data_IF_512935056096
#
_entry.id   IF_512935056096
#
_cell.length_a   1.000
_cell.length_b   1.000
_cell.length_c   1.000
_cell.angle_alpha   90.00
_cell.angle_beta   90.00
_cell.angle_gamma   90.00
#
_symmetry.space_group_name_H-M   'P 1'
#
loop_
_entity.id
_entity.type
_entity.pdbx_description
1 polymer ?
#
# COMPACT_ATOMS: atom_id res chain seq x y z
N UNK A 1 -24.26 9.35 15.42
CA UNK A 1 -23.99 8.93 14.30
C UNK A 1 -22.89 7.91 13.84
N UNK A 2 -23.45 7.22 13.08
CA UNK A 2 -22.26 5.82 12.59
C UNK A 2 -21.08 6.27 11.65
N UNK A 3 -20.10 6.43 12.62
CA UNK A 3 -19.15 6.83 11.62
C UNK A 3 -18.51 5.98 10.38
N UNK A 4 -18.51 6.32 9.65
CA UNK A 4 -18.30 5.87 8.34
C UNK A 4 -16.77 5.43 8.21
N UNK A 5 -16.39 4.09 8.65
CA UNK A 5 -14.96 3.68 8.57
C UNK A 5 -14.60 3.14 7.07
N UNK A 6 -13.20 3.30 6.33
CA UNK A 6 -12.63 3.00 5.04
C UNK A 6 -11.39 2.83 5.45
N UNK A 7 -11.28 1.24 4.84
CA UNK A 7 -9.92 0.76 4.78
C UNK A 7 -9.59 0.98 3.53
N UNK A 8 -8.07 1.64 3.62
CA UNK A 8 -7.47 2.22 2.11
C UNK A 8 -6.14 0.95 2.00
N UNK A 9 -6.44 0.40 0.98
CA UNK A 9 -4.38 -0.31 0.77
C UNK A 9 -4.31 0.53 -0.70
N UNK A 10 -3.31 0.96 -0.51
CA UNK A 10 -2.32 1.81 -1.66
C UNK A 10 -1.31 0.68 -2.38
N UNK A 11 -1.23 0.05 -3.55
CA UNK A 11 0.13 -0.45 -3.78
C UNK A 11 0.91 0.22 -4.75
N UNK A 12 1.87 -0.16 -4.82
CA UNK A 12 2.93 0.99 -5.63
C UNK A 12 4.24 -0.29 -6.38
N UNK A 13 4.21 -0.37 -7.02
CA UNK A 13 4.61 -1.07 -8.05
C UNK A 13 5.76 -0.01 -8.69
N UNK A 14 7.42 -0.48 -8.01
CA UNK A 14 8.52 0.54 -8.76
C UNK A 14 9.44 -0.94 -9.07
N UNK A 15 10.57 -0.04 -9.97
CA UNK A 15 11.64 -0.62 -10.53
C UNK A 15 12.73 0.21 -10.12
N UNK A 16 13.49 -0.77 -8.96
CA UNK A 16 15.00 -0.10 -8.40
C UNK A 16 16.20 -0.75 -9.10
N UNK A 17 17.33 0.18 -9.68
CA UNK A 17 18.25 -1.25 -10.49
C UNK A 17 19.74 -0.58 -9.34
N UNK A 18 20.49 -1.31 -8.96
CA UNK A 18 21.85 -0.98 -8.79
C UNK A 18 22.17 -1.26 -6.93
N UNK A 19 21.36 -1.91 -6.65
CA UNK A 19 20.96 -2.51 -5.20
C UNK A 19 21.49 -3.61 -5.05
N UNK A 20 22.74 -3.72 -4.09
CA UNK A 20 23.26 -5.26 -3.10
C UNK A 20 22.57 -6.28 -2.79
N UNK A 21 21.45 -5.97 -1.55
CA UNK A 21 20.47 -6.17 -1.13
C UNK A 21 18.90 -6.24 -1.19
N UNK A 22 18.24 -7.03 -0.56
CA UNK A 22 17.02 -6.96 -0.62
C UNK A 22 16.51 -5.85 0.01
N UNK A 23 17.22 -5.78 0.92
CA UNK A 23 17.00 -4.43 2.60
C UNK A 23 17.07 -3.13 1.74
N UNK A 24 18.24 -2.68 0.57
CA UNK A 24 18.65 -1.56 0.08
C UNK A 24 17.77 -1.06 -1.04
N UNK A 25 17.15 -2.37 -1.79
CA UNK A 25 16.38 -2.01 -2.82
C UNK A 25 15.12 -1.92 -2.05
N UNK A 26 14.37 -2.01 -1.21
CA UNK A 26 13.12 -1.65 -0.26
C UNK A 26 13.07 -0.08 0.30
N UNK A 27 14.64 -0.15 0.56
CA UNK A 27 14.41 1.57 1.11
C UNK A 27 14.57 2.34 -0.22
N UNK A 28 15.35 2.31 -0.75
CA UNK A 28 15.73 3.26 -2.30
C UNK A 28 13.94 3.21 -2.74
N UNK A 29 13.26 2.17 -2.65
CA UNK A 29 11.97 2.43 -3.38
C UNK A 29 10.68 3.19 -2.31
N UNK A 30 11.31 3.23 -1.24
CA UNK A 30 10.17 4.08 -0.48
C UNK A 30 11.38 5.62 0.00
N UNK A 31 12.28 5.80 -0.74
CA UNK A 31 12.51 7.00 -1.22
C UNK A 31 12.55 7.97 -1.92
N UNK A 32 12.62 6.67 -3.16
CA UNK A 32 11.85 7.19 -4.76
C UNK A 32 10.78 7.47 -4.65
N UNK A 33 9.56 6.68 -3.94
CA UNK A 33 8.17 6.84 -3.54
C UNK A 33 7.63 8.40 -3.25
N UNK A 34 8.45 8.56 -2.37
CA UNK A 34 8.29 9.96 -1.01
C UNK A 34 8.70 11.18 -2.04
N UNK A 35 9.86 11.14 -2.51
CA UNK A 35 10.13 12.16 -3.60
C UNK A 35 9.70 11.92 -4.42
N UNK A 36 8.75 10.93 -4.97
CA UNK A 36 7.56 10.93 -6.08
C UNK A 36 6.50 11.56 -5.93
N UNK A 37 6.05 11.39 -4.92
CA UNK A 37 4.77 12.25 -3.64
C UNK A 37 4.78 13.70 -3.75
N UNK A 38 6.25 14.14 -3.34
CA UNK A 38 6.38 15.35 -2.82
C UNK A 38 6.58 16.70 -4.38
N UNK A 39 7.53 15.52 -4.95
CA UNK A 39 7.91 16.21 -6.20
C UNK A 39 5.87 16.56 -7.16
N UNK A 40 5.02 15.94 -6.77
CA UNK A 40 3.67 15.88 -7.74
C UNK A 40 4.06 14.86 -8.59
N UNK A 41 4.90 13.93 -8.94
CA UNK A 41 5.30 13.03 -10.03
C UNK A 41 4.37 12.25 -10.16
N UNK A 42 3.51 11.72 -11.08
CA UNK A 42 2.73 10.66 -11.75
C UNK A 42 3.21 9.17 -11.29
N UNK A 43 2.88 8.30 -10.10
CA UNK A 43 2.87 7.22 -9.66
C UNK A 43 1.82 6.29 -10.08
N UNK A 44 2.44 5.03 -10.79
CA UNK A 44 1.71 3.94 -10.76
C UNK A 44 1.09 3.41 -9.56
N UNK A 45 0.19 3.54 -9.30
CA UNK A 45 -0.46 3.20 -7.96
C UNK A 45 -1.67 2.36 -8.23
N UNK A 46 -1.92 1.07 -7.37
CA UNK A 46 -3.36 0.82 -8.05
C UNK A 46 -3.85 1.13 -6.04
N UNK A 47 -5.21 1.49 -5.99
CA UNK A 47 -5.89 1.56 -4.32
C UNK A 47 -7.17 1.14 -5.06
N UNK A 48 -7.42 0.17 -3.40
CA UNK A 48 -8.81 -0.18 -3.31
C UNK A 48 -8.88 -0.05 -1.96
N UNK A 49 -10.10 0.54 -2.31
CA UNK A 49 -10.74 1.16 -0.21
C UNK A 49 -12.19 0.30 -0.43
N UNK A 50 -12.19 -0.22 0.73
CA UNK A 50 -13.67 -1.28 1.19
C UNK A 50 -13.98 -0.16 2.59
N UNK A 51 -14.90 -0.42 2.36
CA UNK A 51 -16.34 0.37 3.75
C UNK A 51 -16.01 -0.87 4.73
N UNK A 52 -15.61 -0.51 6.08
CA UNK A 52 -15.70 -1.63 7.42
C UNK A 52 -17.16 -1.55 7.30
N UNK A 53 -18.01 -2.55 7.13
CA UNK A 53 -19.23 -2.36 7.31
C UNK A 53 -19.64 -3.73 8.64
N UNK A 54 -18.77 -4.09 9.20
CA UNK A 54 -19.01 -4.32 10.43
C UNK A 54 -17.64 -5.14 11.08
N UNK A 55 -17.18 -4.65 12.46
CA UNK A 55 -15.86 -4.45 13.13
C UNK A 55 -15.86 -5.95 13.65
N UNK A 56 -17.14 -6.77 13.13
CA UNK A 56 -16.99 -8.36 14.20
C UNK A 56 -17.10 -9.58 13.29
N UNK A 57 -16.78 -9.50 12.01
CA UNK A 57 -16.73 -10.95 11.55
C UNK A 57 -15.79 -10.57 10.70
N UNK A 58 -14.17 -11.18 10.64
CA UNK A 58 -13.15 -11.61 9.97
C UNK A 58 -13.42 -12.63 9.24
N UNK A 59 -14.21 -12.58 8.33
CA UNK A 59 -14.18 -13.84 7.21
C UNK A 59 -12.94 -13.59 6.04
N UNK A 60 -11.92 -13.90 6.24
CA UNK A 60 -10.99 -13.65 5.72
C UNK A 60 -11.53 -13.79 3.69
N UNK A 61 -10.80 -12.77 3.00
CA UNK A 61 -11.73 -12.88 1.64
C UNK A 61 -10.91 -14.00 0.54
N UNK A 62 -9.95 -14.54 1.34
CA UNK A 62 -8.98 -15.91 0.56
C UNK A 62 -8.54 -17.03 1.79
N UNK A 63 -9.38 -17.25 2.76
CA UNK A 63 -9.27 -18.42 3.38
C UNK A 63 -7.57 -18.58 4.63
N UNK A 64 -6.85 -17.34 3.96
CA UNK A 64 -5.41 -18.05 4.69
C UNK A 64 -5.43 -17.00 5.89
N UNK A 65 -5.15 -17.61 6.86
CA UNK A 65 -5.08 -16.80 8.34
C UNK A 65 -3.57 -17.27 8.63
N UNK A 66 -2.93 -16.10 9.44
CA UNK A 66 -1.86 -15.98 9.63
C UNK A 66 -1.53 -16.83 10.81
#
# INVERSE_FOLDING_TARGET
MTETEWVVTLSVRMTVRGERSKDEAVKAAIEAMQNSIRDGKELSMQAVARRMTNLTNEEPLFGITW
#
